data_IF_772284803194
#
_entry.id   IF_772284803194
#
_cell.length_a   1.000
_cell.length_b   1.000
_cell.length_c   1.000
_cell.angle_alpha   90.00
_cell.angle_beta   90.00
_cell.angle_gamma   90.00
#
_symmetry.space_group_name_H-M   'P 1'
#
loop_
_entity.id
_entity.type
_entity.pdbx_description
1 polymer ?
#
# COMPACT_ATOMS: atom_id res chain seq x y z
N UNK A 1 -49.45 -13.07 38.96
CA UNK A 1 -49.27 -12.21 38.09
C UNK A 1 -49.50 -12.56 36.34
N UNK A 2 -49.59 -12.18 35.76
CA UNK A 2 -50.33 -12.10 34.06
C UNK A 2 -48.67 -12.87 33.23
N UNK A 3 -48.76 -13.41 32.47
CA UNK A 3 -47.86 -13.90 31.65
C UNK A 3 -48.37 -13.98 30.06
N UNK A 4 -47.65 -13.44 28.97
CA UNK A 4 -48.23 -12.63 27.65
C UNK A 4 -47.33 -13.18 26.48
N UNK A 5 -47.79 -14.25 25.49
CA UNK A 5 -46.84 -14.11 24.18
C UNK A 5 -47.26 -13.17 23.79
N UNK A 6 -46.34 -12.44 22.59
CA UNK A 6 -46.37 -12.36 21.18
C UNK A 6 -45.66 -12.24 20.12
N UNK A 7 -46.06 -12.19 18.88
CA UNK A 7 -44.54 -11.96 18.20
C UNK A 7 -44.66 -10.58 17.35
N UNK A 8 -43.56 -10.29 16.79
CA UNK A 8 -43.22 -8.86 16.12
C UNK A 8 -42.55 -9.73 14.45
N UNK A 9 -43.42 -9.27 13.46
CA UNK A 9 -42.96 -9.53 11.97
C UNK A 9 -42.29 -8.49 11.70
N UNK A 10 -41.94 -8.52 10.43
CA UNK A 10 -41.43 -7.66 9.18
C UNK A 10 -40.17 -7.10 8.90
N UNK A 11 -38.90 -7.58 9.06
CA UNK A 11 -37.86 -7.14 8.95
C UNK A 11 -37.30 -6.76 10.37
N UNK A 12 -37.52 -7.71 11.45
CA UNK A 12 -37.55 -8.04 13.27
C UNK A 12 -36.12 -8.45 13.29
N UNK A 13 -35.35 -9.38 12.33
CA UNK A 13 -34.14 -10.22 12.96
C UNK A 13 -33.17 -9.03 12.13
N UNK A 14 -31.48 -9.44 13.05
CA UNK A 14 -30.68 -8.77 12.27
C UNK A 14 -30.50 -7.61 12.12
N UNK A 15 -31.53 -6.90 13.05
CA UNK A 15 -31.85 -5.20 13.24
C UNK A 15 -31.80 -4.52 14.84
N UNK A 16 -31.18 -5.26 15.34
CA UNK A 16 -31.09 -5.28 16.80
C UNK A 16 -32.43 -5.48 17.39
N UNK A 17 -33.33 -5.61 17.29
CA UNK A 17 -35.03 -5.74 17.48
C UNK A 17 -34.75 -6.64 18.69
N UNK A 18 -34.42 -7.63 19.41
CA UNK A 18 -34.00 -8.17 20.32
C UNK A 18 -33.46 -7.96 21.57
N UNK A 19 -32.59 -7.28 21.13
CA UNK A 19 -31.49 -6.54 21.93
C UNK A 19 -32.33 -5.16 22.49
N UNK A 20 -32.99 -4.51 21.67
CA UNK A 20 -34.03 -3.06 21.82
C UNK A 20 -35.14 -3.32 22.89
N UNK A 21 -35.53 -5.11 22.82
CA UNK A 21 -36.93 -5.34 23.70
C UNK A 21 -36.56 -5.84 25.16
N UNK A 22 -35.09 -6.40 25.20
CA UNK A 22 -34.16 -6.75 26.42
C UNK A 22 -33.73 -5.99 27.20
N UNK A 23 -33.33 -4.53 26.80
CA UNK A 23 -33.28 -3.27 27.32
C UNK A 23 -34.05 -2.84 27.86
N UNK A 24 -35.75 -2.65 27.14
CA UNK A 24 -36.81 -2.48 27.56
C UNK A 24 -36.94 -2.92 29.17
N UNK A 25 -36.64 -4.52 29.20
CA UNK A 25 -37.71 -5.33 30.10
C UNK A 25 -36.61 -5.27 31.15
N UNK A 26 -35.40 -5.39 30.84
CA UNK A 26 -34.29 -4.77 32.25
C UNK A 26 -34.27 -3.55 32.96
N UNK A 27 -35.07 -2.79 32.45
CA UNK A 27 -35.50 -1.63 32.89
C UNK A 27 -37.24 -0.85 33.30
N UNK A 28 -37.63 -2.16 33.19
CA UNK A 28 -39.14 -1.93 33.63
C UNK A 28 -38.94 -2.35 34.72
N UNK A 29 -40.35 -3.02 35.04
CA UNK A 29 -40.92 -3.73 36.34
C UNK A 29 -41.33 -5.21 36.34
N UNK A 30 -41.58 -5.38 34.97
CA UNK A 30 -41.98 -6.72 34.74
C UNK A 30 -40.66 -7.91 35.86
N UNK A 31 -41.40 -9.15 36.24
CA UNK A 31 -40.54 -10.00 36.72
C UNK A 31 -40.07 -10.76 36.19
N UNK A 32 -40.25 -11.13 34.55
CA UNK A 32 -39.98 -11.99 33.73
C UNK A 32 -40.16 -11.19 32.17
N UNK A 33 -38.95 -11.86 31.75
CA UNK A 33 -39.02 -11.37 30.15
C UNK A 33 -37.76 -12.20 28.98
N UNK A 34 -38.28 -12.35 27.84
CA UNK A 34 -37.39 -12.62 26.73
C UNK A 34 -37.72 -12.00 25.48
N UNK A 35 -37.16 -12.49 24.55
CA UNK A 35 -36.81 -12.01 22.69
C UNK A 35 -35.67 -13.14 22.10
N UNK A 36 -36.82 -13.92 20.94
CA UNK A 36 -36.10 -14.98 21.03
C UNK A 36 -36.93 -14.92 19.34
N UNK A 37 -35.65 -15.32 18.50
CA UNK A 37 -35.99 -15.03 16.78
C UNK A 37 -36.52 -16.33 16.47
N UNK A 38 -37.77 -16.28 15.57
CA UNK A 38 -37.94 -17.56 15.05
C UNK A 38 -37.91 -17.87 13.87
N UNK A 39 -37.45 -19.48 13.40
CA UNK A 39 -36.67 -19.83 12.29
C UNK A 39 -37.76 -19.09 10.92
N UNK A 40 -38.99 -18.78 11.20
CA UNK A 40 -40.09 -17.73 10.42
C UNK A 40 -39.72 -16.60 10.38
N UNK A 41 -38.57 -15.69 10.78
CA UNK A 41 -38.19 -14.54 10.41
C UNK A 41 -39.06 -13.47 11.91
N UNK A 42 -39.86 -14.20 12.58
CA UNK A 42 -40.51 -13.54 13.81
C UNK A 42 -39.73 -13.32 15.11
N UNK A 43 -39.69 -12.20 15.53
CA UNK A 43 -39.57 -12.44 17.28
C UNK A 43 -40.83 -12.58 17.90
N UNK A 44 -40.40 -13.83 18.96
CA UNK A 44 -41.49 -14.24 20.16
C UNK A 44 -40.78 -13.15 21.18
N UNK A 45 -41.60 -13.07 21.84
CA UNK A 45 -41.61 -11.85 23.11
C UNK A 45 -42.49 -13.10 23.85
N UNK A 46 -41.57 -13.00 25.41
CA UNK A 46 -42.36 -13.83 26.99
C UNK A 46 -42.13 -12.87 27.65
N UNK A 47 -43.61 -12.35 28.54
CA UNK A 47 -43.52 -11.58 29.51
C UNK A 47 -44.58 -11.67 30.83
N UNK A 48 -43.44 -11.89 31.79
CA UNK A 48 -44.22 -11.76 33.30
C UNK A 48 -44.35 -10.59 33.95
N UNK A 49 -45.32 -10.14 34.49
CA UNK A 49 -45.46 -9.26 35.19
C UNK A 49 -46.89 -9.18 35.66
N UNK A 50 -46.93 -7.51 36.14
CA UNK A 50 -48.41 -7.22 36.47
C UNK A 50 -49.06 -6.88 35.07
N UNK A 51 -50.56 -7.36 34.92
CA UNK A 51 -50.77 -7.10 33.62
C UNK A 51 -51.01 -5.75 32.97
N UNK A 52 -51.43 -4.37 33.79
CA UNK A 52 -51.07 -3.27 33.33
C UNK A 52 -49.42 -3.08 32.96
N UNK A 53 -49.07 -3.01 33.60
CA UNK A 53 -47.71 -2.88 33.30
C UNK A 53 -47.09 -3.66 31.95
N UNK A 54 -47.54 -5.32 31.64
CA UNK A 54 -47.55 -5.68 30.14
C UNK A 54 -48.24 -4.70 28.76
N UNK A 55 -49.42 -4.41 29.46
CA UNK A 55 -50.41 -3.84 28.47
C UNK A 55 -49.61 -2.32 28.09
N UNK A 56 -49.06 -1.72 29.04
CA UNK A 56 -48.28 -0.72 29.27
C UNK A 56 -46.94 -0.79 28.02
N UNK A 57 -46.62 -1.58 28.14
CA UNK A 57 -45.29 -2.01 27.73
C UNK A 57 -45.24 -2.62 26.39
N UNK A 58 -46.32 -3.25 26.31
CA UNK A 58 -47.01 -3.72 24.71
C UNK A 58 -47.21 -2.38 23.65
N UNK A 59 -47.93 -1.53 24.65
CA UNK A 59 -48.21 -0.42 24.07
C UNK A 59 -46.72 0.39 23.19
N UNK A 60 -45.94 1.03 24.47
CA UNK A 60 -44.80 1.01 23.78
C UNK A 60 -43.88 0.62 22.65
N UNK A 61 -44.00 -0.86 23.03
CA UNK A 61 -42.81 -1.25 21.53
C UNK A 61 -44.14 -1.51 20.44
N UNK A 62 -45.23 -0.65 20.00
CA UNK A 62 -45.74 -0.39 19.02
C UNK A 62 -45.89 0.71 18.48
N UNK A 63 -45.41 2.07 19.62
CA UNK A 63 -44.36 3.40 19.45
C UNK A 63 -43.44 3.52 18.71
N UNK A 64 -42.11 2.17 19.37
CA UNK A 64 -41.01 2.39 19.65
C UNK A 64 -40.61 1.39 18.74
N UNK A 65 -39.52 1.50 17.71
CA UNK A 65 -38.73 0.42 17.31
C UNK A 65 -37.69 0.68 17.21
N UNK A 66 -36.07 -0.42 17.07
CA UNK A 66 -34.88 0.00 16.38
C UNK A 66 -35.29 1.13 14.93
N UNK A 67 -34.25 1.54 14.63
CA UNK A 67 -34.41 2.36 13.17
C UNK A 67 -34.39 1.90 12.22
N UNK A 68 -33.83 0.49 12.16
CA UNK A 68 -33.68 -0.52 11.42
C UNK A 68 -34.86 -1.40 10.97
N UNK A 69 -35.92 -1.57 12.05
CA UNK A 69 -36.57 -2.25 11.75
C UNK A 69 -37.44 -1.31 10.73
N UNK A 70 -37.76 -1.68 9.39
CA UNK A 70 -38.97 -0.82 8.52
C UNK A 70 -40.62 -0.32 8.89
N UNK A 71 -40.91 -1.97 9.00
CA UNK A 71 -42.56 -1.73 9.17
C UNK A 71 -43.06 -3.10 9.71
N UNK A 72 -42.64 -2.85 11.55
CA UNK A 72 -42.46 -3.96 12.33
C UNK A 72 -44.03 -4.18 12.78
N UNK A 73 -44.71 -4.98 12.59
CA UNK A 73 -46.42 -5.62 12.51
C UNK A 73 -46.56 -6.67 14.40
N UNK A 74 -46.90 -6.41 15.24
CA UNK A 74 -47.28 -6.88 16.27
C UNK A 74 -48.44 -7.65 16.09
N UNK A 75 -48.54 -9.25 16.91
CA UNK A 75 -49.85 -9.97 16.74
C UNK A 75 -49.74 -10.61 18.01
N UNK A 76 -50.54 -10.20 19.22
CA UNK A 76 -50.62 -10.36 20.15
C UNK A 76 -51.10 -12.06 20.68
N UNK A 77 -51.67 -13.18 20.98
CA UNK A 77 -51.32 -14.25 20.96
C UNK A 77 -52.07 -14.49 21.40
N UNK A 78 -51.86 -14.54 23.52
CA UNK A 78 -52.47 -14.94 24.55
C UNK A 78 -51.98 -14.35 25.70
N UNK A 79 -53.06 -14.49 27.08
CA UNK A 79 -52.17 -14.11 28.26
C UNK A 79 -52.78 -15.79 28.85
N UNK A 80 -51.63 -15.88 29.11
CA UNK A 80 -51.51 -17.97 29.54
C UNK A 80 -50.88 -18.26 30.91
N UNK A 81 -51.41 -18.70 32.04
CA UNK A 81 -50.75 -19.07 33.75
C UNK A 81 -49.88 -19.93 33.13
N UNK A 82 -50.23 -21.00 32.50
CA UNK A 82 -48.43 -22.10 32.43
C UNK A 82 -47.90 -21.60 31.64
N UNK A 83 -47.51 -20.68 30.90
CA UNK A 83 -46.23 -20.14 30.34
C UNK A 83 -45.28 -20.09 30.91
N UNK A 84 -44.17 -20.46 30.06
CA UNK A 84 -42.75 -20.81 31.05
C UNK A 84 -42.05 -19.20 30.57
N UNK A 85 -41.68 -18.35 31.41
CA UNK A 85 -40.97 -16.99 31.14
C UNK A 85 -39.75 -17.20 31.38
N UNK A 86 -38.81 -17.35 30.91
CA UNK A 86 -37.31 -17.20 31.55
C UNK A 86 -37.37 -16.00 32.48
N UNK A 87 -36.19 -16.54 33.51
CA UNK A 87 -35.83 -15.21 34.31
C UNK A 87 -34.73 -14.16 32.71
N UNK A 88 -35.05 -12.85 33.74
CA UNK A 88 -34.73 -11.85 32.67
C UNK A 88 -33.05 -11.96 32.61
N UNK A 89 -32.50 -11.67 33.44
CA UNK A 89 -30.63 -11.64 33.53
C UNK A 89 -30.60 -13.05 32.61
N UNK A 90 -31.13 -14.13 33.09
CA UNK A 90 -30.18 -15.44 31.95
C UNK A 90 -30.72 -15.25 30.78
N UNK A 91 -31.82 -14.53 30.30
CA UNK A 91 -32.42 -14.70 29.17
C UNK A 91 -31.29 -13.53 28.40
N UNK A 92 -30.63 -12.32 29.19
CA UNK A 92 -29.62 -11.30 28.89
C UNK A 92 -28.58 -11.98 28.84
N UNK A 93 -27.87 -12.75 29.31
CA UNK A 93 -26.09 -13.33 29.21
C UNK A 93 -26.65 -14.59 27.94
N UNK A 94 -27.32 -14.78 27.98
CA UNK A 94 -28.07 -15.74 26.73
C UNK A 94 -27.85 -14.90 25.16
N UNK A 95 -28.21 -13.84 25.04
CA UNK A 95 -28.13 -12.85 23.98
C UNK A 95 -27.27 -12.60 23.77
N UNK A 96 -26.56 -12.02 25.47
CA UNK A 96 -25.00 -11.70 24.85
C UNK A 96 -23.77 -12.45 24.18
N UNK A 97 -23.90 -13.75 24.93
CA UNK A 97 -23.21 -15.06 24.40
C UNK A 97 -23.56 -14.95 22.87
N UNK A 98 -24.79 -15.11 22.47
CA UNK A 98 -25.05 -15.33 20.92
C UNK A 98 -24.22 -13.96 20.27
N UNK A 99 -24.41 -12.80 20.68
CA UNK A 99 -23.71 -11.72 20.10
C UNK A 99 -22.12 -11.87 20.06
N UNK A 100 -21.33 -12.26 21.08
CA UNK A 100 -20.44 -12.35 21.30
C UNK A 100 -19.77 -13.50 20.17
N UNK A 101 -20.41 -14.69 19.91
CA UNK A 101 -19.93 -15.51 18.79
C UNK A 101 -20.23 -15.16 17.72
N UNK A 102 -20.80 -14.17 17.19
CA UNK A 102 -21.26 -13.16 16.35
C UNK A 102 -19.68 -12.56 15.76
N UNK A 103 -19.78 -11.88 16.94
CA UNK A 103 -18.18 -11.11 17.28
C UNK A 103 -16.66 -11.67 16.45
N UNK A 104 -16.93 -13.05 17.24
CA UNK A 104 -15.50 -13.92 16.67
C UNK A 104 -15.73 -14.22 15.59
N UNK A 105 -16.97 -14.38 15.10
CA UNK A 105 -16.43 -15.26 13.16
C UNK A 105 -16.68 -13.88 12.36
N UNK A 106 -16.70 -12.33 13.07
CA UNK A 106 -16.65 -11.50 12.25
C UNK A 106 -14.61 -11.20 12.25
N UNK A 107 -14.56 -10.92 13.67
CA UNK A 107 -12.95 -10.66 14.27
C UNK A 107 -12.18 -11.99 13.56
N UNK A 108 -12.85 -12.81 12.94
CA UNK A 108 -11.68 -14.23 11.98
C UNK A 108 -11.52 -13.63 10.71
N UNK A 109 -12.92 -13.31 10.07
CA UNK A 109 -12.91 -12.79 8.46
C UNK A 109 -12.31 -11.31 8.38
N UNK A 110 -11.84 -10.59 9.70
CA UNK A 110 -10.62 -9.41 9.49
C UNK A 110 -9.79 -9.72 9.48
N UNK A 111 -9.24 -10.88 10.94
CA UNK A 111 -7.96 -11.15 10.18
C UNK A 111 -7.44 -12.01 9.38
N UNK A 112 -8.23 -12.54 8.31
CA UNK A 112 -8.13 -13.18 7.21
C UNK A 112 -7.67 -11.97 6.27
N UNK A 113 -8.65 -10.97 5.97
CA UNK A 113 -8.48 -10.27 4.89
C UNK A 113 -7.18 -9.21 5.41
N UNK A 114 -6.73 -9.06 7.27
CA UNK A 114 -5.38 -8.04 7.07
C UNK A 114 -4.72 -8.96 6.62
N UNK A 115 -4.42 -10.90 6.91
CA UNK A 115 -3.08 -11.09 6.67
C UNK A 115 -3.02 -11.50 4.71
N UNK A 116 -4.20 -11.45 4.03
CA UNK A 116 -4.20 -11.46 2.73
C UNK A 116 -3.84 -9.81 2.60
N UNK A 117 -3.84 -8.99 3.19
CA UNK A 117 -3.35 -7.57 2.90
C UNK A 117 -1.83 -7.56 2.76
N UNK A 118 -1.98 -7.96 3.86
CA UNK A 118 0.19 -7.85 4.17
C UNK A 118 0.89 -8.96 3.48
N UNK A 119 0.40 -9.91 3.03
CA UNK A 119 0.60 -10.54 1.64
C UNK A 119 0.71 -9.70 0.62
N UNK A 120 -0.23 -9.75 0.03
CA UNK A 120 -0.45 -9.11 -1.01
C UNK A 120 0.97 -8.06 -1.08
N UNK A 121 0.93 -7.08 0.15
CA UNK A 121 1.67 -5.87 0.34
C UNK A 121 3.28 -6.44 -0.12
N UNK A 122 3.68 -7.24 0.89
CA UNK A 122 5.09 -7.78 0.92
C UNK A 122 5.23 -8.09 -0.41
N UNK A 123 4.35 -9.14 -1.04
CA UNK A 123 4.64 -9.40 -2.85
C UNK A 123 5.12 -8.48 -3.53
N UNK A 124 4.16 -7.22 -3.68
CA UNK A 124 4.34 -6.10 -4.25
C UNK A 124 5.88 -5.28 -3.97
N UNK A 125 6.11 -5.24 -2.54
CA UNK A 125 7.41 -4.98 -2.07
C UNK A 125 8.40 -5.78 -2.42
N UNK A 126 8.50 -6.95 -2.37
CA UNK A 126 9.65 -7.77 -3.05
C UNK A 126 9.64 -7.45 -4.48
N UNK A 127 8.29 -7.57 -5.56
CA UNK A 127 8.67 -7.00 -7.09
C UNK A 127 9.48 -5.80 -7.30
N UNK A 128 9.06 -4.50 -6.18
CA UNK A 128 9.34 -3.68 -6.37
C UNK A 128 11.22 -2.85 -5.86
N UNK A 129 11.14 -3.84 -5.09
CA UNK A 129 12.41 -4.45 -4.91
C UNK A 129 14.06 -4.85 -5.70
N UNK A 130 12.98 -5.69 -6.32
CA UNK A 130 13.85 -6.75 -7.38
C UNK A 130 13.66 -5.71 -8.56
N UNK A 131 12.91 -4.79 -9.32
CA UNK A 131 13.51 -4.13 -10.02
C UNK A 131 13.50 -2.56 -10.12
N UNK A 132 13.68 -2.60 -8.89
CA UNK A 132 14.74 -1.43 -8.30
C UNK A 132 16.24 -1.72 -8.55
N UNK A 133 16.37 -3.38 -7.94
CA UNK A 133 17.59 -3.95 -7.74
C UNK A 133 18.34 -4.11 -9.35
N UNK A 134 17.45 -4.57 -10.14
CA UNK A 134 17.99 -4.63 -12.04
C UNK A 134 18.28 -3.03 -12.22
N UNK A 135 17.81 -2.38 -12.06
CA UNK A 135 18.05 -0.63 -12.65
C UNK A 135 19.37 -0.20 -12.02
N UNK A 136 19.51 -0.84 -10.80
CA UNK A 136 20.83 -0.28 -10.27
C UNK A 136 22.28 -1.00 -10.88
N UNK A 137 21.82 -2.34 -10.93
CA UNK A 137 22.89 -3.31 -11.71
C UNK A 137 22.69 -2.53 -12.87
N UNK A 138 21.80 -1.99 -14.01
CA UNK A 138 22.12 -1.54 -15.50
C UNK A 138 22.35 -0.05 -15.31
N UNK A 139 22.48 0.44 -14.26
CA UNK A 139 23.20 1.80 -14.24
C UNK A 139 24.85 1.66 -13.78
N UNK A 140 24.96 0.83 -12.88
CA UNK A 140 26.43 0.13 -12.67
C UNK A 140 27.49 0.12 -13.48
N UNK A 141 26.51 -0.99 -14.65
CA UNK A 141 27.26 -1.89 -15.66
C UNK A 141 27.53 -0.40 -16.74
N UNK A 142 26.86 0.51 -16.60
CA UNK A 142 26.13 2.03 -18.02
C UNK A 142 27.57 2.41 -17.38
N UNK A 143 27.68 3.01 -16.19
CA UNK A 143 28.39 3.57 -15.69
C UNK A 143 29.98 3.02 -15.77
N UNK A 144 30.40 1.99 -15.26
CA UNK A 144 31.24 1.09 -15.72
C UNK A 144 32.26 1.34 -17.35
N UNK A 145 30.95 0.58 -18.20
CA UNK A 145 31.36 1.08 -19.27
C UNK A 145 31.78 2.66 -20.25
N UNK A 146 31.33 3.35 -19.28
CA UNK A 146 31.04 4.68 -19.75
C UNK A 146 32.59 5.05 -19.37
N UNK A 147 32.99 5.11 -18.17
CA UNK A 147 34.44 5.36 -18.04
C UNK A 147 35.06 4.45 -18.52
N UNK A 148 35.15 3.60 -18.90
CA UNK A 148 36.15 2.80 -19.71
C UNK A 148 36.21 3.27 -20.96
N UNK A 149 35.43 3.29 -21.78
CA UNK A 149 34.80 3.81 -22.80
C UNK A 149 35.95 5.19 -22.98
N UNK A 150 35.58 6.23 -21.99
CA UNK A 150 36.24 7.53 -22.08
C UNK A 150 37.89 7.06 -21.50
N UNK A 151 38.75 6.14 -20.72
CA UNK A 151 39.41 6.04 -20.27
C UNK A 151 40.04 5.61 -21.52
N UNK A 152 39.47 4.69 -22.52
CA UNK A 152 40.00 3.93 -23.80
C UNK A 152 40.50 5.11 -24.51
N UNK A 153 39.44 5.96 -24.67
CA UNK A 153 39.43 7.66 -25.49
C UNK A 153 40.68 8.65 -25.32
N UNK A 154 40.91 9.03 -24.23
CA UNK A 154 41.66 9.27 -23.51
C UNK A 154 43.29 8.82 -23.87
N UNK A 155 43.64 7.71 -23.48
CA UNK A 155 44.26 6.63 -23.86
C UNK A 155 45.22 7.15 -25.42
N UNK A 156 44.18 6.46 -26.38
CA UNK A 156 44.10 7.13 -28.11
C UNK A 156 44.48 8.40 -28.21
N UNK A 157 44.08 9.14 -27.46
CA UNK A 157 44.28 10.66 -27.78
C UNK A 157 45.41 10.88 -26.83
N UNK A 158 46.11 10.73 -25.78
CA UNK A 158 47.28 11.12 -25.57
C UNK A 158 48.66 10.18 -26.50
N UNK A 159 48.41 8.86 -26.99
CA UNK A 159 48.59 8.10 -28.18
C UNK A 159 49.01 9.31 -29.13
N UNK A 160 47.85 9.20 -29.65
CA UNK A 160 48.43 10.44 -30.82
C UNK A 160 48.89 11.66 -31.06
N UNK A 161 48.94 11.87 -29.70
CA UNK A 161 50.02 13.43 -28.76
C UNK A 161 51.43 13.04 -29.07
N UNK A 162 51.56 12.22 -28.33
CA UNK A 162 52.80 11.47 -28.42
C UNK A 162 53.48 11.06 -29.78
N UNK A 163 53.05 10.61 -30.71
CA UNK A 163 53.70 10.75 -32.22
C UNK A 163 53.43 11.64 -32.95
N UNK A 164 52.93 12.99 -32.64
CA UNK A 164 52.41 14.01 -33.36
C UNK A 164 53.95 14.53 -32.71
N UNK A 165 53.73 14.55 -31.53
CA UNK A 165 55.25 15.14 -31.03
C UNK A 165 56.94 14.69 -31.00
N UNK A 166 57.10 13.12 -31.01
CA UNK A 166 57.73 12.75 -31.64
C UNK A 166 58.36 12.90 -32.97
N UNK A 167 57.31 13.25 -34.11
CA UNK A 167 57.36 13.49 -35.42
C UNK A 167 58.04 14.86 -35.93
N UNK A 168 57.30 15.46 -34.64
CA UNK A 168 57.42 17.02 -34.53
C UNK A 168 58.96 17.09 -34.38
N UNK A 169 59.63 16.26 -33.22
CA UNK A 169 60.95 16.61 -32.54
C UNK A 169 61.86 16.04 -33.90
N UNK A 170 61.35 14.69 -34.47
CA UNK A 170 62.25 14.21 -35.62
C UNK A 170 62.37 15.36 -37.00
N UNK A 171 61.79 15.65 -37.20
CA UNK A 171 61.60 16.91 -38.28
C UNK A 171 62.30 18.18 -38.06
N UNK A 172 62.59 18.19 -36.80
CA UNK A 172 63.59 19.65 -36.31
C UNK A 172 65.05 19.31 -36.01
N UNK A 173 64.86 17.03 -35.81
CA UNK A 173 66.30 17.21 -35.88
C UNK A 173 66.85 17.24 -37.41
N UNK A 174 65.95 16.47 -38.10
CA UNK A 174 66.25 16.55 -39.57
C UNK A 174 67.06 17.68 -40.07
N UNK A 175 66.19 18.60 -39.91
CA UNK A 175 66.22 20.15 -39.78
C UNK A 175 68.04 20.36 -39.76
N UNK A 176 67.89 20.50 -38.46
CA UNK A 176 69.32 20.81 -37.44
C UNK A 176 70.70 20.31 -38.22
N UNK A 177 70.37 18.43 -38.86
CA UNK A 177 71.24 17.84 -39.17
C UNK A 177 71.47 17.99 -40.78
N UNK A 178 70.73 18.66 -41.30
CA UNK A 178 71.21 19.73 -42.73
C UNK A 178 71.66 20.63 -42.45
N UNK A 179 71.40 21.76 -41.71
CA UNK A 179 71.72 22.85 -41.80
C UNK A 179 73.78 23.18 -41.78
N UNK A 180 74.41 22.57 -41.57
CA UNK A 180 75.83 22.61 -41.54
C UNK A 180 76.43 22.55 -42.82
N UNK A 181 75.75 21.43 -43.60
CA UNK A 181 75.94 21.15 -45.22
C UNK A 181 75.43 22.50 -45.69
N UNK A 182 74.36 23.30 -45.32
CA UNK A 182 73.71 24.08 -45.97
C UNK A 182 74.63 25.55 -45.51
N UNK A 183 74.81 25.85 -44.60
CA UNK A 183 76.25 26.93 -44.03
C UNK A 183 77.38 26.67 -45.09
N UNK A 184 77.79 25.16 -44.91
CA UNK A 184 79.18 25.01 -45.77
C UNK A 184 79.32 25.56 -47.36
N UNK A 185 77.95 24.89 -48.01
CA UNK A 185 77.62 25.44 -49.11
C UNK A 185 77.18 26.75 -49.28
N UNK A 186 76.84 27.93 -48.70
CA UNK A 186 76.55 28.95 -48.60
C UNK A 186 78.09 29.80 -48.37
N UNK A 187 78.66 29.46 -47.75
CA UNK A 187 79.82 30.11 -47.67
C UNK A 187 81.04 29.56 -48.65
N UNK A 188 81.13 28.72 -49.51
CA UNK A 188 81.87 28.31 -50.20
C UNK A 188 80.81 29.25 -52.12
N UNK A 189 80.09 29.20 -51.76
CA UNK A 189 79.13 30.38 -53.11
C UNK A 189 79.61 31.59 -52.72
N UNK A 190 79.22 32.34 -51.08
CA UNK A 190 79.88 33.32 -51.25
C UNK A 190 82.00 33.37 -51.79
N UNK A 191 82.58 32.58 -51.42
CA UNK A 191 83.96 33.11 -51.41
C UNK A 191 83.83 32.79 -53.18
N UNK A 192 83.33 32.39 -53.48
CA UNK A 192 83.44 31.96 -55.30
C UNK A 192 83.05 32.98 -55.72
N UNK A 193 81.91 34.14 -55.39
CA UNK A 193 81.84 35.51 -55.82
C UNK A 193 82.35 36.55 -55.48
N UNK A 194 83.21 36.20 -53.86
CA UNK A 194 84.08 37.14 -53.36
C UNK A 194 85.74 37.13 -54.67
N UNK A 195 86.30 35.49 -55.13
CA UNK A 195 87.10 35.73 -55.57
C UNK A 195 86.49 36.06 -57.11
N UNK A 196 85.78 35.92 -58.24
CA UNK A 196 85.36 36.40 -59.50
C UNK A 196 85.06 38.29 -58.91
N UNK A 197 84.53 38.60 -58.35
CA UNK A 197 85.15 39.89 -58.19
C UNK A 197 86.60 40.75 -57.63
N UNK A 198 86.85 39.77 -57.66
CA UNK A 198 88.65 40.60 -57.19
C UNK A 198 89.68 40.33 -58.25
N UNK A 199 88.93 39.49 -59.36
CA UNK A 199 90.16 39.15 -60.91
C UNK A 199 90.28 41.12 -61.51
N UNK A 200 91.40 41.40 -61.44
CA UNK A 200 91.20 42.82 -62.60
C UNK A 200 90.82 42.98 -63.30
N UNK A 201 89.86 43.96 -63.84
CA UNK A 201 89.68 44.71 -64.62
C UNK A 201 90.93 44.35 -65.79
N UNK A 202 90.79 43.82 -66.92
CA UNK A 202 91.64 44.01 -68.18
C UNK A 202 91.87 44.90 -68.24
N UNK A 203 92.27 45.92 -68.71
CA UNK A 203 92.99 46.95 -69.42
C UNK A 203 92.04 47.03 -70.72
#
# INVERSE_FOLDING_TARGET
MAKCQFFIKNGVQDVGYRLFIMQKILNSTLTGGTAINMPDGRVKVLLEGDRDEIEQFIKELKEEHPELAKNPTMTVTEYETSLHVPDVMRSSQALQMEQFGKSVVFLGKLSQKTDNGFEKLGNKMDIGFQQLGNKMDTLDQNTQNGFEKLGNKMDAGFQQLGDKIDNGFSDVTEKLDKLPREIAKAIREVDAEALKASEPLKA
#
